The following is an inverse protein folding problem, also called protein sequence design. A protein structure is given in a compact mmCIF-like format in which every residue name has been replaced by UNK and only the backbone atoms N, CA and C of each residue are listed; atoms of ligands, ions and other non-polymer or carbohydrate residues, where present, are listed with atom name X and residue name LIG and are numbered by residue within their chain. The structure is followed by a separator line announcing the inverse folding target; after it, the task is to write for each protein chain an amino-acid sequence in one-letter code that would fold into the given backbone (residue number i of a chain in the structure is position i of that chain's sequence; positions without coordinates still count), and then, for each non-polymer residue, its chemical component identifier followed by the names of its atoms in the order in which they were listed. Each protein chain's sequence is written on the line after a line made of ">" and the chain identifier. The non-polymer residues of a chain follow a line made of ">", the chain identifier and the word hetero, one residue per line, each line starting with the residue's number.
data_IF_540402045766
#
_entry.id   IF_540402045766
#
_cell.length_a   1.000
_cell.length_b   1.000
_cell.length_c   1.000
_cell.angle_alpha   90.00
_cell.angle_beta   90.00
_cell.angle_gamma   90.00
#
_symmetry.space_group_name_H-M   'P 1'
#
loop_
_entity.id
_entity.type
_entity.pdbx_description
1 polymer ?
#
# COMPACT_ATOMS: atom_id res chain seq x y z
N UNK A 1 52.78 24.39 -10.37
CA UNK A 1 51.52 23.30 -11.21
C UNK A 1 50.71 22.42 -10.15
N UNK A 2 51.06 22.00 -8.67
CA UNK A 2 50.69 21.39 -8.17
C UNK A 2 49.66 21.67 -7.54
N UNK A 3 49.19 23.75 -7.54
CA UNK A 3 48.28 24.16 -7.02
C UNK A 3 47.46 24.45 -7.79
N UNK A 4 47.31 24.77 -8.99
CA UNK A 4 46.45 24.87 -10.00
C UNK A 4 45.41 24.05 -10.09
N UNK A 5 46.16 22.39 -10.28
CA UNK A 5 45.72 21.20 -10.69
C UNK A 5 44.35 21.08 -9.14
N UNK A 6 44.89 21.30 -8.09
CA UNK A 6 44.13 21.53 -6.60
C UNK A 6 42.72 22.56 -7.20
N UNK A 7 43.17 23.76 -7.36
CA UNK A 7 42.11 24.33 -7.38
C UNK A 7 41.04 24.41 -8.99
N UNK A 8 41.98 23.85 -9.82
CA UNK A 8 41.04 23.47 -11.22
C UNK A 8 40.41 21.98 -10.50
N UNK A 9 40.74 21.18 -9.68
CA UNK A 9 39.68 19.77 -9.08
C UNK A 9 38.60 20.39 -8.33
N UNK A 10 38.94 21.24 -7.50
CA UNK A 10 38.00 21.91 -6.56
C UNK A 10 36.68 22.56 -7.21
N UNK A 11 37.07 23.33 -8.18
CA UNK A 11 36.38 23.82 -9.76
C UNK A 11 35.52 23.44 -10.12
N UNK A 12 36.34 22.12 -10.61
CA UNK A 12 35.15 21.07 -10.92
C UNK A 12 34.57 20.93 -10.42
N UNK A 13 34.78 19.96 -9.21
CA UNK A 13 34.23 19.34 -8.11
C UNK A 13 33.05 20.41 -7.98
N UNK A 14 32.67 21.70 -7.63
CA UNK A 14 32.37 22.80 -7.64
C UNK A 14 31.38 22.90 -9.04
N UNK A 15 31.74 23.01 -10.17
CA UNK A 15 30.79 23.11 -11.02
C UNK A 15 30.19 21.69 -11.21
N UNK A 16 30.59 20.21 -11.19
CA UNK A 16 29.82 19.19 -11.27
C UNK A 16 29.09 18.84 -10.38
N UNK A 17 29.37 19.54 -8.87
CA UNK A 17 27.67 19.83 -8.25
C UNK A 17 26.61 20.59 -8.43
N UNK A 18 27.12 21.33 -9.17
CA UNK A 18 26.04 21.87 -10.13
C UNK A 18 25.45 21.38 -11.29
N UNK A 19 26.06 20.45 -11.71
CA UNK A 19 25.30 19.74 -13.06
C UNK A 19 24.72 18.73 -12.83
N UNK A 20 23.43 19.04 -12.53
CA UNK A 20 21.99 18.60 -12.11
C UNK A 20 22.46 18.30 -10.77
N UNK A 21 21.76 19.14 -9.52
CA UNK A 21 20.96 18.46 -8.48
C UNK A 21 20.46 17.58 -8.44
N UNK A 22 20.56 16.70 -8.13
CA UNK A 22 19.50 15.29 -7.75
C UNK A 22 18.42 15.70 -6.77
N UNK A 23 16.89 15.39 -7.43
CA UNK A 23 16.49 16.13 -6.50
C UNK A 23 16.44 15.05 -4.98
N UNK A 24 16.37 15.59 -3.98
CA UNK A 24 16.28 15.04 -2.73
C UNK A 24 14.72 14.02 -2.80
N UNK A 25 13.81 14.38 -3.06
CA UNK A 25 12.70 13.41 -2.62
C UNK A 25 11.67 13.52 -4.43
N UNK A 26 11.21 12.59 -4.20
CA UNK A 26 10.21 11.85 -5.51
C UNK A 26 9.24 13.33 -5.15
N UNK A 27 9.17 13.07 -6.52
CA UNK A 27 7.86 14.81 -6.68
C UNK A 27 6.57 13.81 -7.61
N UNK A 28 5.50 14.03 -6.82
CA UNK A 28 4.45 13.68 -7.10
C UNK A 28 3.29 14.76 -7.79
N UNK A 29 2.86 14.36 -8.79
CA UNK A 29 1.49 15.06 -9.10
C UNK A 29 0.07 14.55 -8.94
N UNK A 30 -0.42 15.20 -8.02
CA UNK A 30 -2.17 14.72 -7.24
C UNK A 30 -2.84 15.83 -8.04
N UNK A 31 -4.03 14.76 -8.40
CA UNK A 31 -4.81 16.37 -9.19
C UNK A 31 -5.43 17.35 -8.14
N UNK A 32 -4.94 16.88 -7.06
CA UNK A 32 -4.54 18.37 -5.98
C UNK A 32 -4.46 19.61 -6.11
N UNK A 33 -2.95 19.37 -6.95
CA UNK A 33 -1.57 20.34 -7.39
C UNK A 33 -2.56 20.96 -8.97
N UNK A 34 -3.25 20.25 -9.75
CA UNK A 34 -3.77 21.15 -11.28
C UNK A 34 -5.26 21.86 -10.28
N UNK A 35 -6.29 21.17 -9.39
CA UNK A 35 -6.97 21.98 -8.86
C UNK A 35 -6.96 23.10 -8.19
N UNK A 36 -5.90 23.14 -7.78
CA UNK A 36 -5.42 23.93 -6.74
C UNK A 36 -4.61 25.29 -7.46
N UNK A 37 -4.83 25.35 -8.33
CA UNK A 37 -4.48 26.21 -9.77
C UNK A 37 -5.63 26.98 -10.15
N UNK A 38 -5.86 28.14 -9.98
CA UNK A 38 -7.39 28.60 -10.96
C UNK A 38 -6.99 29.25 -12.32
N UNK A 39 -7.54 28.73 -12.97
CA UNK A 39 -7.63 28.87 -14.46
C UNK A 39 -6.59 27.45 -15.41
N UNK A 40 -5.52 27.90 -16.21
CA UNK A 40 -5.08 26.61 -17.18
C UNK A 40 -3.75 26.28 -16.41
N UNK A 41 -3.25 24.91 -16.40
CA UNK A 41 -2.13 24.56 -15.28
C UNK A 41 -0.81 25.42 -16.62
N UNK A 42 -1.23 26.01 -18.03
CA UNK A 42 -0.28 26.17 -18.66
C UNK A 42 1.67 27.07 -18.20
N UNK A 43 2.66 27.10 -18.68
CA UNK A 43 3.80 27.65 -17.84
C UNK A 43 3.98 28.73 -17.78
N UNK A 44 2.74 29.99 -18.89
CA UNK A 44 2.69 31.57 -18.60
C UNK A 44 2.02 31.70 -17.05
N UNK A 45 0.60 31.12 -16.98
CA UNK A 45 -0.15 30.89 -16.26
C UNK A 45 0.27 31.18 -14.71
N UNK A 46 1.32 30.04 -14.71
CA UNK A 46 2.13 29.19 -13.46
C UNK A 46 3.00 30.23 -12.94
N UNK A 47 3.82 30.74 -13.90
CA UNK A 47 4.48 31.83 -13.83
C UNK A 47 4.04 33.52 -13.37
N UNK A 48 3.03 33.58 -13.74
CA UNK A 48 1.89 34.89 -13.84
C UNK A 48 2.00 34.28 -11.99
N UNK A 49 0.90 33.64 -11.33
CA UNK A 49 0.75 33.45 -10.39
C UNK A 49 1.68 33.51 -9.06
N UNK A 50 2.57 32.90 -9.64
CA UNK A 50 4.13 32.88 -8.81
C UNK A 50 4.64 34.43 -8.62
N UNK A 51 4.35 35.12 -9.63
CA UNK A 51 5.16 36.63 -9.28
C UNK A 51 3.85 37.31 -8.92
N UNK A 52 2.43 36.93 -8.26
CA UNK A 52 1.24 37.69 -8.10
C UNK A 52 1.79 37.54 -6.17
N UNK A 53 2.65 38.23 -5.57
CA UNK A 53 2.05 38.98 -4.28
C UNK A 53 1.17 39.08 -3.23
N UNK A 54 -0.40 39.16 -3.93
CA UNK A 54 -1.08 38.85 -3.33
C UNK A 54 -1.49 37.09 -3.15
N UNK A 55 -1.09 36.25 -3.86
CA UNK A 55 -1.17 34.65 -3.77
C UNK A 55 0.06 34.19 -2.93
N UNK A 56 0.53 34.80 -2.43
CA UNK A 56 1.54 34.73 -1.52
C UNK A 56 1.47 33.92 -0.47
N UNK A 57 2.05 32.68 0.05
CA UNK A 57 1.55 31.83 1.14
C UNK A 57 -0.17 31.47 1.13
N UNK A 58 -0.59 31.67 -0.09
CA UNK A 58 -1.46 30.65 -0.82
C UNK A 58 -1.29 28.68 -1.32
N UNK A 59 -2.34 28.39 -0.90
CA UNK A 59 -2.50 27.04 -1.71
C UNK A 59 -2.43 26.96 -3.05
N UNK A 60 -2.68 27.94 -3.81
CA UNK A 60 -2.86 28.56 -5.54
C UNK A 60 -1.05 28.45 -5.71
N UNK A 61 -0.14 29.66 -5.18
CA UNK A 61 1.32 29.63 -4.99
C UNK A 61 1.97 28.01 -5.03
N UNK A 62 1.56 27.45 -3.89
CA UNK A 62 2.34 25.97 -3.35
C UNK A 62 2.39 25.04 -4.89
N UNK A 63 0.75 24.80 -5.48
CA UNK A 63 0.22 24.60 -6.37
C UNK A 63 1.06 24.79 -7.60
N UNK A 64 1.09 26.25 -7.98
CA UNK A 64 1.88 26.58 -9.00
C UNK A 64 3.45 25.97 -9.17
N UNK A 65 3.95 26.26 -7.76
CA UNK A 65 5.48 26.05 -7.85
C UNK A 65 5.48 25.11 -7.89
N UNK A 66 4.77 23.69 -7.30
CA UNK A 66 5.57 22.25 -7.52
C UNK A 66 4.95 22.30 -9.10
N UNK A 67 3.38 22.04 -9.81
CA UNK A 67 3.39 22.35 -11.01
C UNK A 67 4.48 22.43 -12.21
N UNK A 68 5.12 24.06 -11.82
CA UNK A 68 6.56 24.67 -12.73
C UNK A 68 7.28 23.84 -12.34
N UNK A 69 7.91 23.07 -10.88
CA UNK A 69 9.04 22.60 -10.88
C UNK A 69 8.74 20.92 -11.79
N UNK A 70 7.63 20.38 -12.08
CA UNK A 70 7.66 19.17 -12.43
C UNK A 70 7.41 19.69 -14.33
N UNK A 71 6.99 20.46 -14.57
CA UNK A 71 6.66 20.83 -16.07
C UNK A 71 8.24 21.07 -16.71
N UNK A 72 8.76 22.04 -15.87
CA UNK A 72 9.88 22.50 -16.61
C UNK A 72 11.12 22.36 -15.98
N UNK A 73 10.77 21.73 -14.44
CA UNK A 73 12.38 21.27 -13.93
C UNK A 73 13.88 22.10 -13.48
N UNK A 74 14.59 21.72 -14.21
CA UNK A 74 15.70 22.90 -14.09
C UNK A 74 15.71 23.71 -14.72
N UNK A 75 14.80 24.19 -15.99
CA UNK A 75 14.52 25.87 -16.66
C UNK A 75 13.66 26.87 -15.63
N UNK A 76 12.67 26.34 -14.85
CA UNK A 76 12.10 26.76 -13.95
C UNK A 76 12.81 26.97 -12.30
N UNK A 77 13.80 26.34 -12.31
CA UNK A 77 14.31 26.16 -11.18
C UNK A 77 14.59 27.61 -10.06
N UNK A 78 15.76 28.26 -10.95
CA UNK A 78 16.15 29.90 -10.38
C UNK A 78 15.62 30.67 -10.41
N UNK A 79 14.13 30.65 -11.07
CA UNK A 79 12.93 31.76 -10.96
C UNK A 79 12.19 31.34 -9.65
N UNK A 80 11.75 29.95 -9.58
CA UNK A 80 11.06 29.14 -8.08
C UNK A 80 11.89 29.62 -6.97
N UNK A 81 12.67 29.20 -6.53
CA UNK A 81 13.89 29.35 -5.90
C UNK A 81 14.32 31.07 -5.67
N UNK A 82 14.40 31.63 -6.08
CA UNK A 82 14.20 33.09 -6.53
C UNK A 82 13.23 33.26 -5.54
N UNK A 83 12.02 33.38 -6.01
CA UNK A 83 10.24 33.50 -5.41
C UNK A 83 10.61 33.28 -4.60
N UNK A 84 10.73 32.20 -3.64
CA UNK A 84 10.96 31.44 -2.23
C UNK A 84 11.81 32.55 -1.65
N UNK A 85 12.87 32.52 -2.03
CA UNK A 85 13.61 33.22 -1.03
C UNK A 85 13.34 34.85 -0.75
N UNK A 86 13.02 35.77 -2.00
CA UNK A 86 12.53 36.79 -1.87
C UNK A 86 11.27 37.21 -1.53
N UNK A 87 10.61 36.04 -0.56
CA UNK A 87 9.54 35.86 0.23
C UNK A 87 9.95 35.34 2.08
N UNK A 88 10.99 34.38 1.81
CA UNK A 88 11.43 33.97 2.94
C UNK A 88 12.59 35.02 3.87
N UNK A 89 12.73 36.31 3.24
CA UNK A 89 13.88 37.07 3.85
C UNK A 89 13.22 38.26 5.21
N UNK A 90 12.01 38.31 5.00
CA UNK A 90 10.76 39.40 5.90
C UNK A 90 10.77 38.69 7.21
N UNK A 91 11.53 38.04 8.20
CA UNK A 91 10.98 37.73 9.56
C UNK A 91 10.13 36.99 9.33
N UNK A 92 8.75 36.21 8.57
CA UNK A 92 7.88 35.95 8.53
C UNK A 92 7.78 34.09 8.30
N UNK A 93 9.39 33.68 8.51
CA UNK A 93 9.44 31.85 8.01
C UNK A 93 8.71 31.28 9.18
N UNK A 94 8.41 31.92 10.60
CA UNK A 94 7.80 31.20 11.33
C UNK A 94 6.53 31.54 11.96
N UNK A 95 6.13 32.16 10.80
CA UNK A 95 4.33 33.02 11.57
C UNK A 95 3.44 32.04 10.75
N UNK A 96 3.84 30.97 9.71
CA UNK A 96 3.04 29.93 9.33
C UNK A 96 3.88 28.42 8.70
N UNK A 97 4.07 27.45 9.91
CA UNK A 97 4.95 26.42 9.27
C UNK A 97 4.61 25.34 8.48
N UNK A 98 3.10 25.47 8.26
CA UNK A 98 2.07 25.19 6.49
C UNK A 98 3.33 25.53 5.77
N UNK A 99 3.45 26.37 5.34
CA UNK A 99 4.29 27.54 4.17
C UNK A 99 5.18 27.61 3.64
N UNK A 100 6.08 27.57 5.28
CA UNK A 100 7.66 26.90 5.38
C UNK A 100 7.25 25.61 5.19
N UNK A 101 6.57 24.74 5.67
CA UNK A 101 7.13 23.30 5.18
C UNK A 101 6.98 23.05 3.53
N UNK A 102 6.00 23.71 3.20
CA UNK A 102 5.61 23.54 1.22
C UNK A 102 7.28 24.28 0.53
N UNK A 103 7.40 25.52 1.18
CA UNK A 103 8.92 25.66 0.32
C UNK A 103 9.84 24.85 1.10
N UNK A 104 10.00 23.99 1.83
CA UNK A 104 11.02 23.93 1.97
C UNK A 104 10.95 21.99 1.27
N UNK A 105 9.50 21.82 1.39
CA UNK A 105 9.38 20.53 0.17
C UNK A 105 9.69 20.70 -1.09
N UNK A 106 9.29 22.21 -1.93
CA UNK A 106 9.71 22.72 -3.00
C UNK A 106 11.02 22.58 -3.59
N UNK A 107 11.88 22.96 -1.90
CA UNK A 107 13.43 23.19 -2.50
C UNK A 107 14.31 22.01 -2.70
N UNK A 108 13.53 20.78 -1.73
CA UNK A 108 13.99 19.57 -1.81
C UNK A 108 13.87 18.79 -3.28
N UNK A 109 12.62 18.90 -3.75
CA UNK A 109 12.08 18.64 -4.99
C UNK A 109 13.38 19.44 -5.82
N UNK A 110 14.05 20.40 -5.82
CA UNK A 110 14.43 21.42 -6.65
C UNK A 110 16.56 20.45 -6.61
N UNK A 111 16.44 19.66 -5.53
CA UNK A 111 17.91 19.40 -5.18
C UNK A 111 18.14 20.66 -3.98
N UNK A 112 17.74 21.16 -4.03
CA UNK A 112 18.56 22.44 -2.66
C UNK A 112 19.01 21.80 -1.57
N UNK A 113 19.84 21.10 -0.58
CA UNK A 113 20.00 20.87 0.41
C UNK A 113 19.84 21.22 1.47
N UNK A 114 19.94 22.67 1.46
CA UNK A 114 19.12 23.47 2.86
C UNK A 114 17.40 23.10 2.88
N UNK A 115 17.18 22.30 2.49
CA UNK A 115 15.71 21.79 2.37
C UNK A 115 15.86 20.86 3.55
N UNK A 116 16.99 20.26 4.06
CA UNK A 116 17.42 19.19 4.90
C UNK A 116 16.57 19.83 6.40
N UNK A 117 17.75 20.52 6.21
CA UNK A 117 18.06 21.67 7.52
C UNK A 117 16.65 22.29 8.01
N UNK A 118 16.01 23.08 7.04
CA UNK A 118 14.55 23.46 6.94
C UNK A 118 13.59 22.58 7.88
N UNK A 119 13.40 20.90 7.20
CA UNK A 119 12.62 20.08 7.64
C UNK A 119 13.20 19.76 9.00
N UNK A 120 14.39 19.97 9.20
CA UNK A 120 14.99 19.62 11.55
C UNK A 120 14.65 20.50 11.79
N UNK A 121 14.70 22.17 10.80
CA UNK A 121 13.86 23.15 11.84
C UNK A 121 12.38 23.19 12.41
N UNK A 122 11.89 22.48 11.20
CA UNK A 122 10.46 21.90 11.25
C UNK A 122 10.02 20.94 12.51
N UNK A 123 11.06 20.03 12.49
CA UNK A 123 10.79 18.91 14.18
C UNK A 123 10.99 19.73 15.17
N UNK A 124 12.12 20.53 15.17
CA UNK A 124 12.86 20.64 16.53
C UNK A 124 11.70 21.80 16.90
N UNK A 125 10.83 22.96 15.87
CA UNK A 125 10.32 23.83 16.47
C UNK A 125 9.24 24.22 16.44
N UNK A 126 8.15 23.34 15.84
CA UNK A 126 7.18 23.56 14.98
C UNK A 126 5.96 22.86 16.09
N UNK A 127 5.13 23.78 16.76
CA UNK A 127 4.26 22.97 17.45
C UNK A 127 2.94 21.85 16.73
N UNK A 128 2.93 21.58 15.63
CA UNK A 128 2.22 21.04 15.15
C UNK A 128 3.04 19.61 14.98
N UNK A 129 1.98 18.73 15.34
CA UNK A 129 2.64 17.36 15.88
C UNK A 129 2.30 16.71 13.87
N UNK A 130 1.53 16.86 12.95
CA UNK A 130 1.16 16.86 11.78
C UNK A 130 2.17 17.29 10.71
N UNK A 131 3.06 18.36 11.25
CA UNK A 131 4.03 19.01 10.35
C UNK A 131 5.13 18.27 10.73
N UNK A 132 5.37 18.11 11.75
CA UNK A 132 6.57 17.07 12.55
C UNK A 132 6.93 16.01 11.95
N UNK A 133 5.87 15.07 12.13
CA UNK A 133 6.21 13.53 11.10
C UNK A 133 5.82 13.92 9.92
N UNK A 134 5.41 14.73 9.31
CA UNK A 134 5.54 14.91 7.33
C UNK A 134 6.95 14.90 7.37
N UNK A 135 7.54 16.05 8.10
CA UNK A 135 8.76 16.43 8.37
C UNK A 135 9.78 15.57 8.48
N UNK A 136 9.94 14.88 9.55
CA UNK A 136 10.36 13.40 10.11
C UNK A 136 10.23 12.28 8.58
N UNK A 137 9.18 12.40 7.73
CA UNK A 137 8.96 11.07 6.70
C UNK A 137 10.00 11.48 5.61
N UNK A 138 10.02 13.07 5.47
CA UNK A 138 10.86 13.35 4.26
C UNK A 138 12.82 13.21 4.58
N UNK A 139 12.45 13.51 5.51
CA UNK A 139 14.20 13.39 6.09
C UNK A 139 14.67 11.89 6.12
N UNK A 140 13.99 11.03 6.42
CA UNK A 140 13.99 9.18 6.65
C UNK A 140 14.22 9.20 4.99
N UNK A 141 13.20 9.69 3.67
CA UNK A 141 13.71 9.09 2.69
C UNK A 141 14.90 10.02 2.13
N UNK A 142 15.51 10.58 2.90
CA UNK A 142 17.42 11.15 2.68
C UNK A 142 18.46 10.46 3.38
N UNK A 143 17.82 9.49 4.46
CA UNK A 143 18.69 8.86 5.24
C UNK A 143 19.09 9.56 6.41
N UNK A 144 18.36 10.64 6.54
CA UNK A 144 18.18 11.37 8.55
C UNK A 144 17.19 10.82 9.23
N UNK A 145 17.96 9.90 10.13
CA UNK A 145 17.05 8.95 10.46
C UNK A 145 17.11 9.83 12.72
N UNK A 146 17.29 10.96 12.49
CA UNK A 146 18.08 11.64 14.49
C UNK A 146 16.69 11.05 14.92
N UNK A 147 15.51 10.99 14.43
CA UNK A 147 14.53 11.73 15.16
C UNK A 147 13.44 10.21 15.70
N UNK A 148 14.16 9.55 15.68
CA UNK A 148 13.65 7.70 16.29
C UNK A 148 12.41 7.42 17.45
N UNK A 149 13.38 7.97 18.48
CA UNK A 149 12.99 8.43 20.16
C UNK A 149 11.57 8.91 19.81
N UNK A 150 11.39 10.22 18.82
CA UNK A 150 10.15 11.23 19.07
C UNK A 150 9.21 9.98 18.17
N UNK A 151 9.53 9.56 17.00
CA UNK A 151 8.46 8.43 16.23
C UNK A 151 7.94 7.34 17.26
N UNK A 152 9.09 6.96 18.46
CA UNK A 152 8.58 6.12 19.35
C UNK A 152 7.65 6.42 19.69
N UNK A 153 7.69 7.98 20.42
CA UNK A 153 6.96 8.72 21.21
C UNK A 153 5.63 8.74 20.94
N UNK A 154 5.19 8.86 19.10
CA UNK A 154 4.08 9.37 18.76
C UNK A 154 3.54 8.03 18.65
N UNK A 155 3.78 6.86 18.30
CA UNK A 155 3.20 5.43 18.29
C UNK A 155 3.19 5.01 19.67
N UNK A 156 3.42 5.07 20.63
CA UNK A 156 3.42 5.10 22.04
C UNK A 156 1.95 5.82 22.33
N UNK A 157 1.91 7.33 21.66
CA UNK A 157 0.29 8.05 21.75
C UNK A 157 -0.85 7.61 21.92
N UNK A 158 -1.77 7.09 21.97
CA UNK A 158 -3.54 6.65 21.82
C UNK A 158 -3.71 6.89 20.93
N UNK A 159 -4.09 8.36 20.65
CA UNK A 159 -4.54 9.03 19.80
C UNK A 159 -3.82 8.79 18.56
N UNK A 160 -2.31 8.76 18.48
CA UNK A 160 -1.56 9.23 16.86
C UNK A 160 -0.75 8.00 16.72
N UNK A 161 -1.26 6.77 17.74
CA UNK A 161 -1.03 5.06 17.18
C UNK A 161 -0.90 4.81 15.73
N UNK A 162 -1.68 5.30 14.74
CA UNK A 162 -1.65 4.66 13.70
C UNK A 162 -0.57 5.41 12.30
N UNK A 163 -0.64 6.84 13.22
CA UNK A 163 0.61 7.51 12.40
C UNK A 163 1.88 7.28 13.03
N UNK A 164 2.47 6.95 13.89
CA UNK A 164 3.15 6.40 14.79
C UNK A 164 3.50 5.08 14.00
N UNK A 165 2.75 4.01 14.16
CA UNK A 165 3.11 3.11 13.29
C UNK A 165 3.96 3.09 11.58
N UNK A 166 3.04 4.14 10.73
CA UNK A 166 3.28 4.46 9.57
C UNK A 166 5.09 4.47 9.94
N UNK A 167 5.11 5.59 10.57
CA UNK A 167 6.72 6.36 10.52
C UNK A 167 7.44 5.62 11.25
N UNK A 168 6.94 4.68 12.29
CA UNK A 168 7.81 4.06 12.43
C UNK A 168 8.23 2.78 11.15
N UNK A 169 7.28 2.18 10.54
CA UNK A 169 7.49 1.54 9.44
C UNK A 169 8.66 1.73 8.60
N UNK A 170 8.79 3.55 7.94
CA UNK A 170 9.49 3.96 7.16
C UNK A 170 10.99 3.81 8.08
N UNK A 171 11.16 3.85 8.95
CA UNK A 171 12.74 3.61 9.87
C UNK A 171 13.18 2.06 9.86
N UNK A 172 11.93 1.02 9.91
CA UNK A 172 12.39 -0.40 9.92
C UNK A 172 12.98 -0.35 8.78
N UNK A 173 12.81 0.14 7.63
CA UNK A 173 13.09 -0.46 6.07
C UNK A 173 15.22 -0.16 6.26
N UNK A 174 15.53 0.92 7.06
CA UNK A 174 16.65 0.77 7.73
C UNK A 174 17.57 -0.38 8.54
N UNK A 175 18.31 -1.46 8.33
CA UNK A 175 18.65 -2.12 9.09
C UNK A 175 19.17 -2.36 10.21
N UNK A 176 19.91 -0.76 10.57
CA UNK A 176 19.88 -0.32 12.59
C UNK A 176 18.80 -0.32 13.18
N UNK A 177 17.30 -0.20 12.64
CA UNK A 177 15.83 0.36 13.38
C UNK A 177 14.93 -1.31 12.64
N UNK A 178 15.29 -1.71 12.24
CA UNK A 178 14.39 -2.75 11.52
C UNK A 178 14.06 -3.78 12.94
N UNK A 179 14.68 -4.31 13.38
CA UNK A 179 14.37 -5.48 14.74
C UNK A 179 13.58 -4.88 15.42
N UNK A 180 13.73 -3.77 16.25
CA UNK A 180 13.50 -2.79 16.90
C UNK A 180 11.67 -2.20 16.48
N UNK A 181 11.43 -1.91 15.05
CA UNK A 181 10.55 -1.61 14.64
C UNK A 181 9.52 -2.88 14.10
N UNK A 182 10.14 -4.08 13.72
CA UNK A 182 9.47 -5.24 13.79
C UNK A 182 8.73 -6.23 15.32
N UNK A 183 9.53 -5.40 16.22
CA UNK A 183 9.47 -5.83 17.70
C UNK A 183 8.31 -5.28 18.04
N UNK A 184 8.00 -3.85 17.83
CA UNK A 184 6.64 -2.40 18.15
C UNK A 184 5.94 -3.38 17.41
N UNK A 185 5.99 -3.72 15.75
CA UNK A 185 4.54 -3.50 15.41
C UNK A 185 4.01 -4.72 15.59
N UNK A 186 4.74 -5.91 15.22
CA UNK A 186 4.53 -7.27 15.77
C UNK A 186 3.49 -7.14 17.03
N UNK A 187 3.99 -6.30 18.53
CA UNK A 187 3.59 -6.54 19.57
C UNK A 187 2.19 -5.79 19.47
N UNK A 188 1.50 -5.02 18.55
CA UNK A 188 0.26 -4.15 18.15
C UNK A 188 -0.19 -5.66 17.44
N UNK A 189 0.05 -6.33 16.35
CA UNK A 189 -0.96 -7.09 15.78
C UNK A 189 -0.84 -8.42 17.12
N UNK A 190 -0.22 -9.20 17.76
CA UNK A 190 -0.27 -9.87 18.87
C UNK A 190 -1.74 -9.15 19.65
N UNK A 191 -1.32 -7.74 20.70
CA UNK A 191 -1.65 -7.67 21.92
C UNK A 191 -2.58 -7.05 21.29
N UNK A 192 -2.89 -6.38 20.69
CA UNK A 192 -3.93 -5.26 20.18
C UNK A 192 -5.50 -5.52 20.58
N UNK A 193 -6.10 -4.99 21.14
CA UNK A 193 -7.86 -5.46 20.90
C UNK A 193 -8.70 -4.63 20.10
N UNK A 194 -7.98 -3.70 19.35
CA UNK A 194 -8.16 -3.25 17.96
C UNK A 194 -8.42 -3.46 17.11
N UNK A 195 -9.08 -4.16 16.31
CA UNK A 195 -8.99 -4.62 14.64
C UNK A 195 -8.27 -3.74 13.73
N UNK A 196 -8.98 -2.42 13.85
CA UNK A 196 -8.10 -1.29 13.24
C UNK A 196 -6.64 -1.18 13.22
N UNK A 197 -6.41 -0.90 14.56
CA UNK A 197 -4.91 -0.89 14.70
C UNK A 197 -4.15 -2.36 14.21
N UNK A 198 -4.70 -3.83 14.67
CA UNK A 198 -4.31 -4.92 14.53
C UNK A 198 -3.69 -4.51 13.03
N UNK A 199 -4.69 -4.57 11.75
CA UNK A 199 -4.74 -4.52 10.17
C UNK A 199 -3.70 -3.33 9.88
N UNK A 200 -4.04 -2.23 10.41
CA UNK A 200 -2.47 -0.85 10.44
C UNK A 200 -1.20 -1.22 10.53
N UNK A 201 -1.21 -1.73 12.23
CA UNK A 201 0.22 -2.68 12.02
C UNK A 201 0.53 -3.68 10.87
N UNK A 202 -0.22 -4.15 11.03
CA UNK A 202 -0.11 -5.51 9.73
C UNK A 202 0.72 -5.55 8.25
N UNK A 203 -0.22 -4.10 7.75
CA UNK A 203 -0.21 -4.01 6.10
C UNK A 203 1.30 -3.47 6.39
N UNK A 204 1.83 -2.51 7.33
CA UNK A 204 2.73 -2.43 7.89
C UNK A 204 4.32 -3.06 8.57
N UNK A 205 3.81 -4.07 8.87
CA UNK A 205 4.90 -4.62 9.01
C UNK A 205 5.22 -5.59 7.73
N UNK A 206 4.38 -6.20 7.05
CA UNK A 206 4.33 -6.33 6.19
C UNK A 206 4.80 -6.23 4.59
N UNK A 207 5.62 -4.90 4.76
CA UNK A 207 6.66 -4.30 3.95
C UNK A 207 8.16 -4.85 4.69
N UNK A 208 8.09 -5.16 5.64
CA UNK A 208 9.35 -5.62 6.26
C UNK A 208 9.58 -6.89 6.34
N UNK A 209 8.21 -7.62 6.82
CA UNK A 209 8.53 -9.25 6.97
C UNK A 209 6.72 -9.88 6.65
N UNK A 210 6.60 -9.49 4.95
CA UNK A 210 5.76 -10.24 4.85
C UNK A 210 5.13 -11.79 5.64
N UNK A 211 5.86 -12.65 5.22
CA UNK A 211 5.60 -13.85 5.71
C UNK A 211 5.41 -13.99 7.53
N UNK A 212 5.79 -13.31 8.24
CA UNK A 212 5.96 -13.21 9.69
C UNK A 212 4.74 -12.58 10.03
N UNK A 213 4.04 -11.78 9.22
CA UNK A 213 2.89 -10.82 9.21
C UNK A 213 2.01 -11.71 9.14
N UNK A 214 2.22 -12.46 7.86
CA UNK A 214 0.76 -13.80 7.92
C UNK A 214 0.84 -14.67 9.05
N UNK A 215 2.05 -15.21 9.67
CA UNK A 215 1.01 -15.88 10.81
C UNK A 215 1.10 -15.64 11.81
N UNK A 216 1.30 -13.96 12.12
CA UNK A 216 0.70 -13.77 13.15
C UNK A 216 -0.82 -13.12 12.70
N UNK A 217 -1.07 -12.79 11.77
CA UNK A 217 -2.53 -12.36 11.54
C UNK A 217 -3.49 -13.38 11.02
N UNK A 218 -2.57 -14.98 10.69
CA UNK A 218 -3.46 -15.91 10.70
C UNK A 218 -3.75 -16.63 12.32
N UNK A 219 -2.71 -16.34 13.40
CA UNK A 219 -3.07 -16.52 14.05
C UNK A 219 -4.17 -16.03 14.84
N UNK A 220 -4.17 -14.61 14.99
CA UNK A 220 -5.71 -13.37 14.99
C UNK A 220 -6.61 -13.94 14.45
N UNK A 221 -6.50 -14.83 13.03
CA UNK A 221 -7.46 -15.19 12.40
C UNK A 221 -8.43 -16.39 13.21
N UNK A 222 -7.83 -17.40 13.73
CA UNK A 222 -8.19 -18.60 14.36
C UNK A 222 -8.69 -18.36 15.33
N UNK A 223 -8.08 -17.01 16.51
CA UNK A 223 -8.42 -17.36 17.99
C UNK A 223 -9.67 -15.82 18.05
N UNK A 224 -10.18 -15.52 16.92
CA UNK A 224 -11.38 -14.36 16.76
C UNK A 224 -12.82 -14.69 15.79
N UNK A 225 -13.47 -14.16 16.58
CA UNK A 225 -14.84 -14.19 16.07
C UNK A 225 -15.52 -13.38 15.05
N UNK A 226 -16.77 -13.66 14.49
CA UNK A 226 -17.26 -12.48 13.79
C UNK A 226 -16.30 -11.46 13.20
N UNK A 227 -16.71 -10.54 12.70
CA UNK A 227 -16.54 -9.48 12.03
C UNK A 227 -14.95 -9.08 12.58
N UNK A 228 -14.57 -9.52 13.65
CA UNK A 228 -13.15 -9.14 13.88
C UNK A 228 -12.48 -10.07 12.93
N UNK A 229 -12.79 -11.38 13.07
CA UNK A 229 -12.56 -12.70 12.23
C UNK A 229 -12.47 -12.18 10.57
N UNK A 230 -13.61 -11.71 10.23
CA UNK A 230 -14.01 -11.51 8.76
C UNK A 230 -12.58 -10.51 8.60
N UNK A 231 -12.86 -8.92 9.46
CA UNK A 231 -11.58 -8.41 9.27
C UNK A 231 -10.19 -8.72 8.65
N UNK A 232 -9.86 -10.09 9.66
CA UNK A 232 -8.36 -10.55 9.24
C UNK A 232 -8.45 -11.33 8.25
N UNK A 233 -9.23 -12.26 8.06
CA UNK A 233 -9.72 -12.90 6.65
C UNK A 233 -9.69 -11.88 5.21
N UNK A 234 -10.12 -11.01 5.41
CA UNK A 234 -9.64 -9.66 4.04
C UNK A 234 -8.85 -9.51 4.05
N UNK A 235 -8.00 -9.25 5.13
CA UNK A 235 -6.15 -8.76 5.09
C UNK A 235 -5.47 -9.96 4.63
N UNK A 236 -6.15 -10.45 5.10
CA UNK A 236 -5.33 -12.56 4.40
C UNK A 236 -5.47 -12.72 2.77
N UNK A 237 -6.82 -12.30 2.43
CA UNK A 237 -6.88 -12.34 1.35
C UNK A 237 -5.87 -11.59 0.49
N UNK A 238 -5.32 -10.49 1.15
CA UNK A 238 -4.85 -9.37 0.37
C UNK A 238 -3.06 -9.75 0.38
N UNK A 239 -3.17 -10.65 1.48
CA UNK A 239 -1.62 -10.62 1.78
C UNK A 239 -0.76 -12.04 1.18
N UNK A 240 -2.13 -13.05 1.59
CA UNK A 240 -2.12 -14.55 1.33
C UNK A 240 -2.90 -15.18 0.57
N UNK A 241 -3.37 -14.54 -0.92
CA UNK A 241 -4.44 -14.85 -1.53
C UNK A 241 -4.30 -16.38 -1.65
N UNK A 242 -3.74 -17.15 -1.59
CA UNK A 242 -3.44 -18.31 -2.28
C UNK A 242 -3.93 -19.42 -1.26
N UNK A 243 -3.86 -19.10 0.05
CA UNK A 243 -4.68 -20.07 1.46
C UNK A 243 -6.04 -19.54 1.52
N UNK A 244 -6.73 -18.50 1.05
CA UNK A 244 -8.25 -18.15 0.91
C UNK A 244 -8.85 -19.15 1.19
N UNK A 245 -9.00 -20.00 0.25
CA UNK A 245 -10.07 -21.19 0.39
C UNK A 245 -9.75 -21.81 1.62
N UNK A 246 -8.77 -22.33 1.63
CA UNK A 246 -8.57 -23.44 2.97
C UNK A 246 -9.05 -22.30 4.52
N UNK A 247 -8.92 -21.00 4.56
CA UNK A 247 -9.64 -19.94 5.35
C UNK A 247 -11.30 -20.12 5.74
N UNK A 248 -11.79 -19.83 4.35
CA UNK A 248 -12.87 -19.98 4.26
C UNK A 248 -13.98 -21.62 4.24
N UNK A 249 -12.94 -22.62 3.74
CA UNK A 249 -13.48 -24.21 4.31
C UNK A 249 -13.51 -23.77 6.14
N UNK A 250 -12.34 -23.46 6.22
CA UNK A 250 -11.93 -23.61 8.42
C UNK A 250 -13.31 -22.43 8.69
N UNK A 251 -13.76 -21.36 8.15
CA UNK A 251 -14.43 -20.70 9.03
C UNK A 251 -15.69 -21.29 8.92
N UNK A 252 -16.66 -21.17 7.50
CA UNK A 252 -17.96 -21.84 7.59
C UNK A 252 -18.72 -22.41 8.11
N UNK A 253 -18.51 -23.18 9.00
CA UNK A 253 -18.84 -24.48 9.28
C UNK A 253 -19.19 -23.83 10.93
N UNK A 254 -18.05 -22.46 11.59
CA UNK A 254 -17.99 -22.00 12.87
C UNK A 254 -18.50 -20.49 12.75
N UNK A 255 -18.79 -20.15 11.99
CA UNK A 255 -19.55 -18.94 11.60
C UNK A 255 -21.00 -19.40 11.91
N UNK A 256 -21.63 -18.69 13.56
CA UNK A 256 -22.98 -18.34 13.34
C UNK A 256 -23.49 -17.77 13.00
N UNK A 257 -23.06 -16.44 12.95
CA UNK A 257 -23.44 -15.49 11.89
C UNK A 257 -23.91 -15.48 11.03
N UNK A 258 -25.28 -15.40 10.33
CA UNK A 258 -25.81 -16.43 8.86
C UNK A 258 -25.48 -15.29 7.87
N UNK A 259 -25.40 -14.00 8.13
CA UNK A 259 -25.09 -12.62 6.76
C UNK A 259 -23.48 -12.88 6.68
N UNK A 260 -22.45 -12.87 7.81
CA UNK A 260 -21.04 -13.33 7.80
C UNK A 260 -20.86 -14.27 7.14
N UNK A 261 -20.90 -15.52 7.27
CA UNK A 261 -21.17 -16.93 7.09
C UNK A 261 -21.43 -16.49 5.53
N UNK A 262 -22.24 -16.10 5.37
CA UNK A 262 -22.35 -16.23 3.37
C UNK A 262 -21.15 -15.17 2.59
N UNK A 263 -20.60 -14.02 3.58
CA UNK A 263 -19.18 -13.16 3.27
C UNK A 263 -18.06 -14.26 2.84
N UNK A 264 -17.69 -15.30 3.22
CA UNK A 264 -16.60 -15.98 3.32
C UNK A 264 -17.04 -17.42 2.29
N UNK A 265 -17.95 -17.43 1.79
CA UNK A 265 -18.74 -17.43 -0.06
C UNK A 265 -18.41 -16.87 -0.99
N UNK A 266 -17.33 -16.62 -1.90
CA UNK A 266 -17.54 -15.63 -2.93
C UNK A 266 -18.40 -16.56 -3.93
N UNK A 267 -18.71 -15.25 -4.57
CA UNK A 267 -19.57 -14.88 -5.82
C UNK A 267 -18.26 -15.39 -7.04
N UNK A 268 -18.46 -16.58 -7.75
CA UNK A 268 -17.84 -17.18 -8.72
C UNK A 268 -18.17 -16.44 -10.02
N UNK A 269 -17.73 -15.07 -10.20
CA UNK A 269 -18.28 -14.86 -11.68
C UNK A 269 -17.17 -15.31 -13.09
N UNK A 270 -18.16 -15.41 -13.93
CA UNK A 270 -17.39 -15.64 -15.33
C UNK A 270 -16.18 -15.41 -15.94
N UNK A 271 -14.99 -15.50 -15.72
CA UNK A 271 -13.84 -14.82 -16.45
C UNK A 271 -12.75 -13.93 -15.72
N UNK A 272 -13.20 -14.30 -14.07
CA UNK A 272 -12.08 -13.85 -12.93
C UNK A 272 -10.76 -14.67 -12.68
N UNK A 273 -9.86 -13.99 -13.11
CA UNK A 273 -8.78 -15.39 -13.08
C UNK A 273 -8.44 -15.09 -11.26
N UNK A 274 -8.91 -14.09 -10.72
CA UNK A 274 -8.18 -14.55 -9.01
C UNK A 274 -8.47 -15.38 -8.64
N UNK A 275 -10.03 -15.87 -8.89
CA UNK A 275 -10.78 -17.23 -8.26
C UNK A 275 -9.44 -18.39 -8.39
N UNK A 276 -8.98 -18.58 -9.51
CA UNK A 276 -7.65 -19.53 -9.68
C UNK A 276 -6.34 -19.03 -8.44
N UNK A 277 -6.36 -18.09 -8.78
CA UNK A 277 -5.12 -17.58 -7.60
C UNK A 277 -5.88 -18.18 -5.79
N UNK A 278 -6.70 -17.77 -5.56
CA UNK A 278 -7.47 -17.89 -4.54
C UNK A 278 -7.64 -19.28 -4.25
N UNK A 279 -7.72 -20.38 -4.79
CA UNK A 279 -7.82 -21.72 -4.94
C UNK A 279 -9.15 -22.37 -4.94
N UNK A 280 -10.51 -21.22 -5.13
CA UNK A 280 -11.97 -21.45 -5.20
C UNK A 280 -12.03 -22.28 -6.66
N UNK A 281 -11.42 -22.58 -7.51
CA UNK A 281 -11.57 -23.21 -9.02
C UNK A 281 -11.42 -24.22 -8.44
N UNK A 282 -10.59 -25.23 -7.58
CA UNK A 282 -10.07 -26.20 -6.79
C UNK A 282 -11.25 -27.00 -6.65
N UNK A 283 -11.10 -28.38 -6.98
CA UNK A 283 -11.71 -29.61 -6.75
C UNK A 283 -12.44 -29.44 -5.48
N UNK A 284 -11.31 -29.04 -4.02
CA UNK A 284 -11.62 -29.36 -2.59
C UNK A 284 -12.61 -28.23 -2.22
N UNK A 285 -12.35 -26.73 -2.79
CA UNK A 285 -13.47 -25.70 -2.86
C UNK A 285 -14.86 -26.40 -3.05
N UNK A 286 -15.00 -26.71 -4.40
CA UNK A 286 -16.47 -27.53 -4.80
C UNK A 286 -17.07 -28.94 -3.93
N UNK A 287 -16.29 -29.80 -3.62
CA UNK A 287 -16.42 -30.58 -2.26
C UNK A 287 -16.89 -30.25 -1.58
N UNK A 288 -16.03 -29.02 -0.74
CA UNK A 288 -17.20 -28.84 0.66
C UNK A 288 -18.41 -27.57 0.43
N UNK A 289 -18.05 -27.04 -0.58
CA UNK A 289 -19.49 -26.14 -0.94
C UNK A 289 -20.71 -27.16 -1.04
N UNK A 290 -20.41 -27.85 -2.13
CA UNK A 290 -21.35 -28.52 -2.26
C UNK A 290 -21.88 -29.85 -1.03
N UNK A 291 -21.52 -30.62 0.04
CA UNK A 291 -21.71 -30.83 1.42
C UNK A 291 -22.19 -30.18 1.85
N UNK A 292 -21.65 -28.72 2.31
CA UNK A 292 -22.14 -27.85 3.02
C UNK A 292 -24.22 -27.46 2.72
N UNK A 293 -24.26 -27.23 1.09
CA UNK A 293 -25.34 -27.17 0.84
C UNK A 293 -26.65 -27.95 1.30
N UNK A 294 -25.95 -28.91 2.07
CA UNK A 294 -27.35 -29.93 2.39
C UNK A 294 -27.97 -29.54 3.83
N UNK A 295 -26.31 -28.83 4.61
CA UNK A 295 -26.62 -28.42 5.86
C UNK A 295 -26.80 -26.92 6.26
N UNK A 296 -26.71 -26.12 5.19
CA UNK A 296 -26.75 -24.93 5.27
C UNK A 296 -28.04 -24.04 5.31
N UNK A 297 -28.72 -23.08 6.38
CA UNK A 297 -30.10 -23.09 6.51
C UNK A 297 -30.51 -21.40 5.98
N UNK A 298 -29.80 -20.95 6.05
CA UNK A 298 -29.33 -19.40 5.61
C UNK A 298 -29.87 -19.07 3.79
N UNK A 299 -30.79 -18.08 3.85
CA UNK A 299 -31.16 -18.28 2.14
C UNK A 299 -29.66 -17.66 1.53
N UNK A 300 -29.32 -16.30 2.14
CA UNK A 300 -28.71 -15.69 1.69
C UNK A 300 -27.18 -16.48 1.02
N UNK A 301 -26.56 -17.50 2.07
CA UNK A 301 -25.52 -18.61 1.52
C UNK A 301 -25.89 -19.60 0.78
N UNK A 302 -27.27 -20.33 0.60
CA UNK A 302 -27.62 -20.95 -0.20
C UNK A 302 -27.51 -20.06 -1.77
N UNK A 303 -28.24 -18.62 -1.23
CA UNK A 303 -27.68 -18.36 -3.24
C UNK A 303 -26.48 -18.10 -3.69
N UNK A 304 -25.59 -17.46 -2.72
CA UNK A 304 -24.41 -17.93 -2.54
C UNK A 304 -23.94 -19.14 -3.49
N UNK A 305 -24.05 -20.54 -2.86
CA UNK A 305 -23.56 -21.53 -2.72
C UNK A 305 -24.21 -21.71 -3.94
N UNK A 306 -25.33 -21.68 -4.81
CA UNK A 306 -25.81 -21.76 -6.29
C UNK A 306 -25.18 -21.90 -7.12
N UNK A 307 -24.92 -19.93 -6.97
CA UNK A 307 -24.65 -19.14 -7.93
C UNK A 307 -22.89 -19.99 -7.98
N UNK A 308 -21.95 -20.32 -7.13
CA UNK A 308 -20.89 -20.66 -7.34
C UNK A 308 -20.77 -21.87 -7.80
N UNK A 309 -21.91 -22.86 -7.91
CA UNK A 309 -22.03 -24.32 -8.16
C UNK A 309 -22.45 -23.99 -9.82
N UNK A 310 -23.56 -23.13 -9.96
CA UNK A 310 -23.77 -22.58 -11.12
C UNK A 310 -22.72 -22.27 -12.64
N UNK A 311 -21.88 -21.19 -11.97
CA UNK A 311 -21.10 -20.49 -12.82
C UNK A 311 -19.34 -21.33 -12.81
N UNK A 312 -19.72 -22.44 -11.67
CA UNK A 312 -17.90 -22.88 -11.68
C UNK A 312 -17.56 -22.89 -13.09
N UNK A 313 -15.87 -22.98 -13.17
CA UNK A 313 -15.29 -23.48 -14.34
C UNK A 313 -14.12 -24.00 -13.66
N UNK A 314 -13.41 -24.74 -14.29
CA UNK A 314 -12.26 -25.25 -13.77
C UNK A 314 -11.21 -23.90 -14.20
N UNK A 315 -9.81 -23.76 -13.33
CA UNK A 315 -8.88 -22.61 -13.83
C UNK A 315 -8.15 -23.35 -15.23
N UNK A 316 -8.26 -22.81 -16.20
CA UNK A 316 -7.53 -22.96 -17.38
C UNK A 316 -5.94 -23.66 -17.35
N UNK A 317 -5.65 -24.42 -17.84
CA UNK A 317 -4.02 -25.15 -17.85
C UNK A 317 -3.30 -24.14 -18.11
N UNK A 318 -2.14 -24.04 -16.99
CA UNK A 318 -1.11 -23.26 -17.29
C UNK A 318 0.10 -24.17 -17.80
N UNK A 319 1.15 -23.39 -17.56
CA UNK A 319 2.54 -23.84 -18.44
C UNK A 319 3.32 -24.28 -17.17
N UNK A 320 2.95 -23.96 -15.95
CA UNK A 320 3.38 -23.95 -14.96
C UNK A 320 2.83 -25.24 -13.58
N UNK A 321 1.87 -25.83 -13.83
CA UNK A 321 1.05 -27.11 -12.82
C UNK A 321 1.88 -28.22 -14.07
N UNK A 322 2.27 -29.33 -12.88
CA UNK A 322 2.85 -30.39 -13.17
C UNK A 322 1.52 -31.46 -13.84
N UNK A 323 1.44 -31.98 -14.99
CA UNK A 323 0.79 -32.80 -16.26
C UNK A 323 -0.20 -33.81 -15.03
N UNK A 324 0.90 -34.78 -13.95
CA UNK A 324 -0.02 -35.59 -13.29
C UNK A 324 -1.13 -34.87 -12.27
N UNK A 325 -1.03 -33.05 -12.04
CA UNK A 325 -1.26 -32.76 -11.03
C UNK A 325 -2.82 -32.02 -11.82
N UNK A 326 -2.91 -32.03 -13.04
CA UNK A 326 -4.20 -31.63 -14.26
C UNK A 326 -4.67 -32.49 -13.98
N UNK A 327 -4.33 -33.97 -14.06
CA UNK A 327 -4.88 -35.50 -14.90
C UNK A 327 -5.95 -35.58 -13.69
N UNK A 328 -5.43 -35.42 -12.14
CA UNK A 328 -5.74 -35.71 -10.84
C UNK A 328 -6.92 -34.76 -11.03
N UNK A 329 -6.35 -33.55 -10.79
CA UNK A 329 -7.34 -32.59 -11.25
C UNK A 329 -8.87 -32.66 -11.78
N UNK A 330 -8.42 -32.78 -12.94
CA UNK A 330 -9.49 -33.65 -14.38
C UNK A 330 -10.20 -34.88 -13.66
N UNK A 331 -9.68 -35.96 -12.90
CA UNK A 331 -10.09 -37.10 -12.66
C UNK A 331 -11.45 -36.24 -11.38
N UNK A 332 -11.25 -35.52 -10.54
CA UNK A 332 -11.98 -35.37 -9.59
C UNK A 332 -12.99 -34.77 -9.92
N UNK A 333 -12.99 -33.25 -11.11
CA UNK A 333 -14.06 -32.61 -11.79
C UNK A 333 -14.71 -33.62 -12.39
N UNK A 334 -14.56 -34.58 -12.84
CA UNK A 334 -14.98 -35.67 -13.80
C UNK A 334 -16.12 -36.29 -12.95
N UNK A 335 -15.59 -36.37 -11.50
CA UNK A 335 -16.25 -37.14 -10.57
C UNK A 335 -18.03 -36.04 -9.59
N UNK A 336 -17.15 -35.50 -9.77
CA UNK A 336 -18.22 -34.07 -9.26
C UNK A 336 -19.34 -33.66 -10.03
N UNK A 337 -19.22 -33.99 -11.53
CA UNK A 337 -20.04 -33.31 -12.60
C UNK A 337 -21.22 -32.85 -12.31
N UNK A 338 -22.41 -34.01 -11.49
CA UNK A 338 -23.54 -33.33 -11.11
C UNK A 338 -24.01 -32.15 -10.26
N UNK A 339 -22.30 -31.53 -10.22
CA UNK A 339 -22.63 -30.65 -8.97
C UNK A 339 -22.53 -29.12 -9.81
N UNK A 340 -22.33 -29.43 -11.10
CA UNK A 340 -21.90 -27.84 -11.73
C UNK A 340 -22.29 -28.07 -13.47
N UNK A 341 -22.40 -27.96 -14.26
CA UNK A 341 -23.77 -27.34 -16.01
C UNK A 341 -22.58 -27.34 -16.89
N UNK A 342 -21.11 -27.21 -16.66
CA UNK A 342 -20.24 -27.02 -17.76
C UNK A 342 -19.13 -28.51 -18.55
N UNK A 343 -19.03 -29.16 -17.86
CA UNK A 343 -18.77 -30.32 -18.03
C UNK A 343 -19.33 -31.77 -18.15
N UNK A 344 -20.95 -31.21 -18.54
CA UNK A 344 -21.96 -32.03 -19.53
C UNK A 344 -22.65 -33.19 -18.85
N UNK A 345 -23.30 -34.37 -19.49
CA UNK A 345 -23.93 -34.90 -18.73
C UNK A 345 -23.11 -36.23 -18.01
N UNK A 346 -23.84 -36.53 -17.51
CA UNK A 346 -23.57 -38.38 -16.99
C UNK A 346 -22.90 -39.10 -18.16
N UNK A 347 -23.28 -39.36 -19.14
CA UNK A 347 -22.68 -39.96 -20.14
C UNK A 347 -21.42 -39.61 -20.33
N UNK A 348 -21.22 -38.15 -20.77
CA UNK A 348 -19.82 -37.56 -21.50
C UNK A 348 -18.48 -37.50 -20.06
N UNK A 349 -19.06 -37.62 -18.74
CA UNK A 349 -18.52 -38.14 -17.80
C UNK A 349 -17.80 -39.31 -17.59
N UNK A 350 -18.78 -40.32 -17.95
CA UNK A 350 -18.37 -41.61 -17.86
C UNK A 350 -17.11 -42.06 -18.95
N UNK A 351 -17.31 -41.40 -20.34
CA UNK A 351 -16.68 -41.57 -21.29
C UNK A 351 -14.93 -41.23 -20.97
N UNK A 352 -15.20 -39.73 -20.55
CA UNK A 352 -14.22 -39.18 -20.37
C UNK A 352 -13.33 -39.56 -19.07
N UNK A 353 -13.63 -40.18 -18.13
CA UNK A 353 -13.19 -41.35 -17.11
C UNK A 353 -12.15 -42.37 -18.03
N UNK A 354 -13.13 -43.29 -18.45
CA UNK A 354 -12.78 -44.38 -19.89
C UNK A 354 -11.74 -43.43 -20.48
N UNK A 355 -11.58 -42.25 -21.02
CA UNK A 355 -10.19 -42.62 -21.95
C UNK A 355 -9.18 -41.66 -21.08
N UNK A 356 -9.70 -41.36 -19.74
CA UNK A 356 -8.34 -41.03 -18.83
C UNK A 356 -7.88 -42.38 -18.04
N UNK A 357 -8.71 -43.41 -17.84
CA UNK A 357 -7.90 -44.54 -17.83
C UNK A 357 -7.55 -45.77 -18.88
N UNK A 358 -7.71 -45.01 -19.64
CA UNK A 358 -7.10 -45.83 -20.90
C UNK A 358 -6.08 -45.32 -21.62
N UNK A 359 -5.54 -44.05 -21.13
CA UNK A 359 -4.64 -43.13 -22.23
C UNK A 359 -3.83 -43.66 -21.06
#
# INVERSE_FOLDING_TARGET
>A
MKSHLKFFLIACLLILSKANAQSLWEMEVSTYHIVGVRGDTSAANLYNILQADSLKYTTEFNCAAILLAIYEGQTAKDFILERIAFWGDKNDQFFNWNNYFDYQRIKGYLGESSAILGMDSIVLYSSNLSLQINAISYLIEVGQLNYFDLAKGIFNNQQDTNVGISLLSQYGLDPRFREEVINHLSGVVRDSSDSYKVISAARNLAELDKNYTIELLEQRFFESDGFTRYNFFKELDVLDPQHQMERSIWVIPLELDDDLRSDYIPYLFEGDIDFSIRGYLSPMWINFIKNWFYVETNDVALFHIRSSLEDFQPARPDSTTPISDMIDSLLFIVDTVKSYFWLGDLNFSNELKNILTTA
#
